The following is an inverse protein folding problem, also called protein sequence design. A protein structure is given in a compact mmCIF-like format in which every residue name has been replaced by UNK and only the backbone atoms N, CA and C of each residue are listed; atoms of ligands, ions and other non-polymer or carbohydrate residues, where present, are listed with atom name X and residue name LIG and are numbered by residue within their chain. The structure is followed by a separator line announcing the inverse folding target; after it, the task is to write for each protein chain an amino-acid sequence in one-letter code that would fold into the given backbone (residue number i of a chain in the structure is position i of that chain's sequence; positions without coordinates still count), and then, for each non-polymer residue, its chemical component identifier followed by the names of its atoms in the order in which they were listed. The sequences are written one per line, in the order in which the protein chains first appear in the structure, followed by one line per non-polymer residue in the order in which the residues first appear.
data_IF_694862370706
#
_entry.id   IF_694862370706
#
_cell.length_a   1.000
_cell.length_b   1.000
_cell.length_c   1.000
_cell.angle_alpha   90.00
_cell.angle_beta   90.00
_cell.angle_gamma   90.00
#
_symmetry.space_group_name_H-M   'P 1'
#
loop_
_entity.id
_entity.type
_entity.pdbx_description
1 polymer ?
#
# COMPACT_ATOMS: atom_id res chain seq x y z
N UNK A 1 -35.49 -13.89 11.39
CA UNK A 1 -34.20 -12.73 11.08
C UNK A 1 -33.10 -13.73 11.69
N UNK A 2 -32.31 -13.88 10.62
CA UNK A 2 -31.03 -14.39 10.94
C UNK A 2 -30.12 -13.21 11.41
N UNK A 3 -29.47 -13.81 12.86
CA UNK A 3 -28.78 -13.14 13.41
C UNK A 3 -27.55 -12.56 13.75
N UNK A 4 -26.95 -11.64 12.87
CA UNK A 4 -25.87 -10.98 12.34
C UNK A 4 -24.39 -11.40 13.07
N UNK A 5 -23.95 -12.36 12.15
CA UNK A 5 -23.09 -13.23 13.15
C UNK A 5 -21.27 -11.82 13.57
N UNK A 6 -21.65 -11.39 15.02
CA UNK A 6 -20.99 -11.11 14.99
C UNK A 6 -19.39 -10.48 14.55
N UNK A 7 -18.68 -9.48 14.08
CA UNK A 7 -17.40 -9.79 13.79
C UNK A 7 -16.54 -9.94 14.85
N UNK A 8 -16.22 -11.01 14.64
CA UNK A 8 -14.54 -10.90 16.08
C UNK A 8 -13.68 -10.00 14.94
N UNK A 9 -13.38 -9.49 15.91
CA UNK A 9 -12.58 -8.42 15.66
C UNK A 9 -11.07 -9.25 15.48
N UNK A 10 -10.34 -9.69 14.54
CA UNK A 10 -9.31 -10.47 14.37
C UNK A 10 -7.83 -8.97 14.78
N UNK A 11 -7.32 -9.49 16.37
CA UNK A 11 -6.21 -9.03 16.13
C UNK A 11 -4.80 -9.34 15.54
N UNK A 12 -3.85 -8.57 14.98
CA UNK A 12 -3.06 -9.22 13.95
C UNK A 12 -1.59 -8.09 14.30
N UNK A 13 -0.62 -9.15 14.88
CA UNK A 13 0.44 -8.59 15.84
C UNK A 13 1.59 -8.31 14.51
N UNK A 14 1.93 -9.20 13.20
CA UNK A 14 2.74 -9.11 12.20
C UNK A 14 1.70 -9.66 10.90
N UNK A 15 2.11 -8.44 9.91
CA UNK A 15 1.22 -8.36 8.37
C UNK A 15 2.19 -8.10 7.06
N UNK A 16 2.15 -7.74 6.02
CA UNK A 16 2.14 -7.57 5.12
C UNK A 16 2.34 -6.29 4.74
N UNK A 17 2.68 -5.03 3.95
CA UNK A 17 2.43 -3.77 3.65
C UNK A 17 2.60 -4.05 2.01
N UNK A 18 1.73 -4.36 1.14
CA UNK A 18 1.88 -3.90 -0.25
C UNK A 18 1.74 -2.54 -1.18
N UNK A 19 3.22 -1.48 -0.85
CA UNK A 19 2.98 -0.75 -1.72
C UNK A 19 3.02 -0.71 -3.42
N UNK A 20 1.99 -0.09 -3.72
CA UNK A 20 1.71 -0.62 -5.41
C UNK A 20 1.96 1.65 -6.16
N UNK A 21 3.24 1.56 -6.20
CA UNK A 21 3.35 2.87 -6.98
C UNK A 21 3.46 3.00 -8.36
N UNK A 22 2.40 3.33 -8.71
CA UNK A 22 2.77 3.76 -10.27
C UNK A 22 3.16 5.18 -10.60
N UNK A 23 3.60 5.54 -12.01
CA UNK A 23 3.11 6.86 -12.14
C UNK A 23 2.29 7.43 -12.08
N UNK A 24 0.62 7.66 -12.12
CA UNK A 24 -0.27 8.35 -11.91
C UNK A 24 -1.26 8.10 -10.47
N UNK A 25 -0.70 7.22 -9.41
CA UNK A 25 -1.29 6.98 -7.92
C UNK A 25 -0.58 5.89 -7.76
N UNK A 26 -0.43 5.80 -6.05
CA UNK A 26 -0.28 5.30 -5.11
C UNK A 26 -1.64 4.18 -4.47
N UNK A 27 -0.67 3.48 -3.86
CA UNK A 27 -2.08 2.09 -3.15
C UNK A 27 -1.50 1.43 -2.37
N UNK A 28 -1.72 1.87 -1.15
CA UNK A 28 -0.97 1.09 0.08
C UNK A 28 -2.43 0.10 0.82
N UNK A 29 -1.60 -1.30 0.68
CA UNK A 29 -2.76 -2.27 1.22
C UNK A 29 -2.09 -2.99 2.34
N UNK A 30 -2.44 -2.86 3.56
CA UNK A 30 -1.86 -3.85 4.31
C UNK A 30 -2.94 -4.87 4.91
N UNK A 31 -2.28 -6.09 5.10
CA UNK A 31 -2.49 -7.57 4.91
C UNK A 31 -1.72 -8.43 6.24
N UNK A 32 -2.77 -9.28 6.63
CA UNK A 32 -2.16 -10.17 7.18
C UNK A 32 -1.05 -10.93 6.38
N UNK A 33 -0.40 -12.07 7.31
CA UNK A 33 0.89 -13.08 6.85
C UNK A 33 0.17 -14.04 5.96
N UNK A 34 -0.83 -14.30 5.92
CA UNK A 34 -1.82 -15.21 5.15
C UNK A 34 -2.43 -14.33 4.05
N UNK A 35 -2.24 -12.95 3.44
CA UNK A 35 -2.47 -12.51 2.38
C UNK A 35 -3.97 -11.74 3.05
N UNK A 36 -5.02 -11.70 3.85
CA UNK A 36 -6.19 -11.30 3.88
C UNK A 36 -6.21 -9.96 4.35
N UNK A 37 -6.70 -8.91 3.05
CA UNK A 37 -6.35 -7.56 4.05
C UNK A 37 -7.19 -7.06 4.85
N UNK A 38 -6.87 -6.27 5.62
CA UNK A 38 -6.85 -5.62 7.12
C UNK A 38 -7.23 -4.38 6.56
N UNK A 39 -6.80 -3.31 5.95
CA UNK A 39 -7.08 -2.35 5.74
C UNK A 39 -5.96 -1.64 4.09
N UNK A 40 -6.70 -0.56 3.51
CA UNK A 40 -6.14 -0.37 1.91
C UNK A 40 -6.91 1.09 2.11
N UNK A 41 -5.53 2.26 1.51
CA UNK A 41 -6.02 3.48 0.91
C UNK A 41 -5.42 3.93 -0.08
N UNK A 42 -5.77 4.80 -0.89
CA UNK A 42 -5.35 5.54 -2.04
C UNK A 42 -5.47 6.85 -2.01
N UNK A 43 -4.13 7.40 -2.86
CA UNK A 43 -4.04 9.06 -2.74
C UNK A 43 -5.52 9.86 -3.70
N UNK A 44 -6.09 8.96 -4.38
CA UNK A 44 -7.22 9.18 -4.85
C UNK A 44 -8.59 8.57 -3.92
N UNK A 45 -8.26 7.84 -3.39
CA UNK A 45 -9.62 7.76 -2.38
C UNK A 45 -9.16 8.52 -1.23
N UNK A 46 -8.71 9.83 -0.90
CA UNK A 46 -8.23 10.30 0.08
C UNK A 46 -8.92 12.11 -0.71
N UNK A 47 -9.30 12.23 -1.85
CA UNK A 47 -9.16 13.34 -2.83
C UNK A 47 -8.31 13.89 -3.10
N UNK A 48 -7.16 13.60 -3.56
CA UNK A 48 -6.15 14.05 -4.46
C UNK A 48 -6.77 14.00 -5.94
N UNK A 49 -6.70 14.44 -6.42
CA UNK A 49 -7.27 14.31 -8.06
C UNK A 49 -6.23 15.14 -9.14
N UNK A 50 -6.48 14.71 -10.10
CA UNK A 50 -5.31 14.84 -11.24
C UNK A 50 -3.72 14.74 -11.01
N UNK A 51 -3.59 15.43 -11.37
CA UNK A 51 -1.47 15.17 -10.89
C UNK A 51 -1.14 14.76 -9.80
N UNK A 52 -2.08 15.82 -9.02
CA UNK A 52 -2.05 16.04 -7.29
C UNK A 52 -1.68 14.44 -6.64
N UNK A 53 -2.20 13.48 -7.32
CA UNK A 53 -2.39 11.99 -7.29
C UNK A 53 -1.27 11.18 -7.21
N UNK A 54 -0.30 11.70 -7.97
CA UNK A 54 1.50 10.99 -8.74
C UNK A 54 2.01 11.81 -7.58
N UNK A 55 1.70 12.43 -6.53
CA UNK A 55 2.83 13.19 -5.68
C UNK A 55 3.12 12.28 -4.55
N UNK A 56 4.60 12.49 -3.93
CA UNK A 56 4.94 11.68 -2.73
C UNK A 56 4.00 12.03 -1.69
N UNK A 57 3.49 13.81 -1.29
CA UNK A 57 2.69 13.45 -0.50
C UNK A 57 1.54 13.21 -0.37
N UNK A 58 0.71 12.91 -1.14
CA UNK A 58 -0.35 11.92 -1.29
C UNK A 58 -0.06 10.44 -1.47
N UNK A 59 1.11 9.94 -1.51
CA UNK A 59 1.85 8.73 -1.08
C UNK A 59 1.86 8.80 0.31
N UNK A 60 1.81 9.64 1.24
CA UNK A 60 2.48 9.89 2.86
C UNK A 60 1.07 9.44 3.41
N UNK A 61 0.07 11.03 2.75
CA UNK A 61 -1.12 10.42 3.50
C UNK A 61 -2.37 8.96 3.14
N UNK A 62 -1.74 8.24 1.88
CA UNK A 62 -2.46 7.31 1.73
C UNK A 62 -1.85 6.48 2.73
N UNK A 63 -0.46 6.21 2.74
CA UNK A 63 0.22 5.47 3.74
C UNK A 63 -0.14 5.61 5.41
N UNK A 64 -0.51 6.62 5.86
CA UNK A 64 -0.94 7.15 6.71
C UNK A 64 -2.27 6.75 7.20
N UNK A 65 -3.15 6.98 6.23
CA UNK A 65 -4.64 6.46 6.84
C UNK A 65 -4.34 4.76 6.55
N UNK A 66 -3.93 3.91 6.05
CA UNK A 66 -3.99 2.61 5.61
C UNK A 66 -3.31 2.31 6.54
N UNK A 67 -1.92 3.02 7.61
CA UNK A 67 -1.15 2.56 8.59
C UNK A 67 -1.95 2.57 10.15
N UNK A 68 -2.56 3.59 10.58
CA UNK A 68 -3.43 4.09 11.14
C UNK A 68 -4.64 2.83 11.58
N UNK A 69 -5.70 2.96 10.70
CA UNK A 69 -6.25 1.79 10.41
C UNK A 69 -5.67 0.41 10.45
N UNK A 70 -4.43 -0.01 10.52
CA UNK A 70 -4.33 -1.38 10.70
C UNK A 70 -3.84 -1.38 12.28
N UNK A 71 -3.20 -0.21 12.46
CA UNK A 71 -2.82 0.14 13.87
C UNK A 71 -3.57 -0.49 15.15
N UNK A 72 -4.92 0.42 14.96
CA UNK A 72 -6.40 -0.26 15.45
C UNK A 72 -6.72 -1.60 15.74
N UNK A 73 -5.92 -2.73 15.11
CA UNK A 73 -6.39 -4.06 14.60
C UNK A 73 -4.82 -4.61 15.28
N UNK A 74 -3.60 -3.82 16.09
CA UNK A 74 -3.30 -4.51 16.89
C UNK A 74 -1.50 -4.86 15.50
N UNK A 75 -1.22 -4.31 14.67
CA UNK A 75 -0.54 -4.30 14.12
C UNK A 75 1.34 -3.65 14.61
N UNK A 76 2.12 -4.25 14.43
CA UNK A 76 3.36 -3.87 15.14
C UNK A 76 4.23 -3.85 14.17
N UNK A 77 4.48 -4.82 13.45
CA UNK A 77 6.10 -5.66 12.45
C UNK A 77 5.41 -5.64 10.91
N UNK A 78 6.12 -5.10 10.09
CA UNK A 78 5.46 -5.06 9.05
C UNK A 78 6.89 -6.01 8.19
N UNK A 79 6.39 -6.58 6.90
CA UNK A 79 6.90 -7.03 5.80
C UNK A 79 6.69 -5.50 4.74
N UNK A 80 7.52 -5.14 4.52
CA UNK A 80 7.04 -4.09 3.30
C UNK A 80 7.49 -4.89 1.55
N UNK A 81 6.29 -4.98 0.70
CA UNK A 81 6.18 -4.96 -0.49
C UNK A 81 6.37 -4.12 -1.36
N UNK A 82 6.91 -3.62 -2.44
CA UNK A 82 6.97 -2.51 -2.92
C UNK A 82 7.15 -2.95 -4.88
N UNK A 83 6.04 -2.35 -5.54
CA UNK A 83 5.97 -2.72 -7.25
C UNK A 83 5.20 -1.60 -7.80
N UNK A 84 6.69 -0.90 -8.51
CA UNK A 84 6.79 0.30 -9.89
C UNK A 84 7.52 0.73 -9.00
N UNK A 85 7.77 1.83 -10.24
CA UNK A 85 9.15 2.62 -10.23
C UNK A 85 7.70 4.53 -9.77
N UNK A 86 6.76 4.44 -9.47
CA UNK A 86 6.26 5.44 -9.34
C UNK A 86 6.87 6.70 -8.24
N UNK A 87 6.82 7.31 -8.29
CA UNK A 87 7.62 8.74 -7.50
C UNK A 87 7.60 8.54 -5.54
N UNK A 88 5.82 8.05 -5.86
CA UNK A 88 5.65 7.71 -3.80
C UNK A 88 5.90 6.29 -3.33
N UNK A 89 7.00 6.12 -3.82
CA UNK A 89 7.43 4.52 -3.68
C UNK A 89 8.42 4.79 -1.93
N UNK A 90 9.37 5.88 -2.42
CA UNK A 90 10.23 6.17 -1.02
C UNK A 90 9.35 6.95 0.05
N UNK A 91 8.56 7.75 -0.18
CA UNK A 91 7.71 8.90 0.40
C UNK A 91 6.85 7.68 1.54
N UNK A 92 6.06 6.76 0.71
CA UNK A 92 5.40 5.75 1.59
C UNK A 92 6.47 4.25 2.73
N UNK A 93 7.48 4.49 2.11
CA UNK A 93 8.37 3.66 3.00
C UNK A 93 8.67 4.35 4.16
N UNK A 94 8.76 5.30 3.64
CA UNK A 94 9.23 6.80 4.81
C UNK A 94 8.48 6.91 5.94
N UNK A 95 6.84 6.78 5.49
CA UNK A 95 5.74 7.13 5.98
C UNK A 95 5.77 6.43 7.09
N UNK A 96 5.39 4.58 6.98
CA UNK A 96 5.52 3.78 7.48
C UNK A 96 6.86 3.24 8.89
N UNK A 97 7.55 4.18 9.05
CA UNK A 97 8.58 3.94 9.90
C UNK A 97 8.63 5.13 10.67
N UNK A 98 8.01 6.48 10.14
CA UNK A 98 7.37 7.47 11.11
C UNK A 98 6.55 7.09 11.92
N UNK A 99 5.40 6.45 11.46
CA UNK A 99 4.55 6.03 12.35
C UNK A 99 4.86 4.70 13.77
N UNK A 100 6.12 4.34 13.45
CA UNK A 100 6.39 3.71 14.42
C UNK A 100 6.19 2.00 14.38
N UNK A 101 5.37 1.55 12.81
CA UNK A 101 5.56 0.01 12.88
C UNK A 101 7.54 -0.28 12.60
N UNK A 102 7.71 -1.27 12.86
CA UNK A 102 8.60 -2.06 13.06
C UNK A 102 9.00 -2.54 11.74
N UNK A 103 9.22 -1.90 10.74
CA UNK A 103 9.54 -2.42 9.04
C UNK A 103 10.61 -3.59 9.22
N UNK A 104 10.28 -5.13 9.20
CA UNK A 104 11.45 -6.24 9.31
C UNK A 104 12.23 -6.25 7.95
N UNK A 105 11.48 -6.28 6.67
CA UNK A 105 11.77 -6.23 5.82
C UNK A 105 11.61 -5.46 4.25
N UNK A 106 11.97 -4.93 3.54
CA UNK A 106 11.90 -3.67 2.25
C UNK A 106 12.14 -5.16 0.76
N UNK A 107 11.24 -5.92 0.04
CA UNK A 107 11.18 -6.09 -0.77
C UNK A 107 10.55 -5.25 -1.67
N UNK A 108 11.65 -5.75 -3.08
CA UNK A 108 11.00 -4.83 -4.43
C UNK A 108 10.49 -6.03 -5.23
N UNK A 109 8.62 -6.18 -5.49
CA UNK A 109 8.55 -7.50 -6.45
C UNK A 109 7.58 -6.48 -7.38
N UNK A 110 8.79 -5.51 -8.18
CA UNK A 110 8.26 -5.38 -9.43
C UNK A 110 8.64 -6.09 -10.56
N UNK A 111 7.10 -6.83 -11.49
CA UNK A 111 7.25 -7.76 -12.39
C UNK A 111 8.58 -7.15 -13.43
N UNK A 112 9.30 -8.02 -13.65
CA UNK A 112 10.19 -7.45 -15.03
C UNK A 112 9.95 -9.33 -16.67
N UNK A 113 9.34 -8.49 -17.45
CA UNK A 113 9.18 -9.72 -18.09
C UNK A 113 9.94 -9.95 -18.78
N UNK A 114 10.40 -11.25 -18.86
CA UNK A 114 11.23 -11.81 -19.92
C UNK A 114 10.65 -11.94 -20.91
N UNK A 115 11.08 -11.17 -22.14
CA UNK A 115 10.31 -11.18 -23.70
C UNK A 115 8.80 -11.37 -23.95
N UNK A 116 8.29 -11.09 -22.71
CA UNK A 116 6.64 -11.75 -22.71
C UNK A 116 5.70 -10.45 -24.06
N UNK A 117 4.71 -10.15 -23.73
CA UNK A 117 3.58 -9.64 -24.03
C UNK A 117 4.64 -8.24 -24.96
N UNK A 118 4.15 -7.70 -26.24
CA UNK A 118 4.61 -6.64 -26.83
C UNK A 118 4.09 -5.38 -25.64
N UNK A 119 4.82 -4.87 -25.74
CA UNK A 119 4.36 -3.34 -25.08
C UNK A 119 4.00 -2.47 -25.97
N UNK A 120 2.93 -1.35 -25.72
CA UNK A 120 2.07 -0.92 -26.32
C UNK A 120 3.03 0.56 -27.06
N UNK A 121 2.25 0.72 -28.27
CA UNK A 121 3.15 1.78 -28.92
C UNK A 121 3.62 3.00 -28.33
N UNK A 122 4.52 3.31 -28.18
CA UNK A 122 5.07 4.68 -27.41
C UNK A 122 4.44 6.15 -28.39
N UNK A 123 4.00 6.77 -27.60
CA UNK A 123 2.93 7.71 -27.27
C UNK A 123 3.93 8.50 -28.40
N UNK A 124 3.65 9.29 -29.11
CA UNK A 124 3.75 10.27 -29.96
C UNK A 124 3.31 11.44 -29.26
N UNK A 125 3.47 12.41 -28.27
CA UNK A 125 3.29 13.59 -27.80
C UNK A 125 4.79 14.43 -28.35
#
# INVERSE_FOLDING_TARGET
MAKAKRKVKKTVYEGNVYIQATFNNTIVTVTDLTGNAVSWASSGGLGFRGAKKSTPYAAQTATETAAKKAMDYGLREVNVFVKGPGVGRESAIRTLGVLGLKVRSIRDITPIPHNGCRPRKTRRV
#
